data_IF_505714975052
#
_entry.id   IF_505714975052
#
_cell.length_a   1.000
_cell.length_b   1.000
_cell.length_c   1.000
_cell.angle_alpha   90.00
_cell.angle_beta   90.00
_cell.angle_gamma   90.00
#
_symmetry.space_group_name_H-M   'P 1'
#
loop_
_entity.id
_entity.type
_entity.pdbx_description
1 polymer ?
#
# COMPACT_ATOMS: atom_id res chain seq x y z
N UNK A 1 21.93 -0.46 38.01
CA UNK A 1 20.98 -0.25 36.79
C UNK A 1 20.05 0.29 37.42
N UNK A 2 19.45 2.05 36.99
CA UNK A 2 18.36 2.43 37.58
C UNK A 2 17.14 1.81 37.84
N UNK A 3 15.97 1.98 38.56
CA UNK A 3 14.41 1.07 39.00
C UNK A 3 13.66 1.57 37.38
N UNK A 4 14.14 2.29 36.86
CA UNK A 4 13.32 2.88 35.43
C UNK A 4 14.00 2.02 34.26
N UNK A 5 14.87 1.56 34.56
CA UNK A 5 15.98 0.71 33.46
C UNK A 5 15.37 -0.22 33.70
N UNK A 6 14.89 -0.94 34.02
CA UNK A 6 14.32 -2.27 34.73
C UNK A 6 13.00 -2.45 33.74
N UNK A 7 12.26 -1.30 34.64
CA UNK A 7 10.54 -1.55 34.13
C UNK A 7 10.91 -0.92 32.54
N UNK A 8 11.51 -0.21 32.36
CA UNK A 8 11.58 -0.23 30.66
C UNK A 8 11.73 -1.27 30.06
N UNK A 9 13.01 -1.98 30.52
CA UNK A 9 13.42 -3.71 29.79
C UNK A 9 11.77 -4.62 30.11
N UNK A 10 11.43 -4.28 30.77
CA UNK A 10 10.28 -5.53 31.26
C UNK A 10 8.88 -5.45 30.47
N UNK A 11 9.08 -3.97 30.36
CA UNK A 11 7.53 -3.48 29.32
C UNK A 11 7.89 -3.62 27.79
N UNK A 12 9.14 -3.18 27.20
CA UNK A 12 9.89 -3.81 26.03
C UNK A 12 9.58 -5.49 25.75
N UNK A 13 10.10 -6.14 26.76
CA UNK A 13 9.74 -7.55 26.27
C UNK A 13 8.46 -7.94 26.75
N UNK A 14 7.20 -7.14 27.24
CA UNK A 14 5.90 -7.62 27.47
C UNK A 14 5.24 -6.99 25.68
N UNK A 15 5.65 -5.79 25.57
CA UNK A 15 5.25 -5.77 24.20
C UNK A 15 5.76 -6.42 23.15
N UNK A 16 7.08 -6.98 22.90
CA UNK A 16 7.70 -8.45 22.39
C UNK A 16 6.72 -9.19 22.25
N UNK A 17 6.64 -9.63 23.82
CA UNK A 17 6.19 -10.96 23.47
C UNK A 17 4.52 -10.55 22.87
N UNK A 18 3.50 -10.11 23.29
CA UNK A 18 2.52 -9.78 23.08
C UNK A 18 2.81 -9.59 20.81
N UNK A 19 3.64 -8.75 20.90
CA UNK A 19 3.65 -8.40 19.04
C UNK A 19 3.79 -10.19 18.38
N UNK A 20 5.14 -10.78 19.03
CA UNK A 20 5.18 -12.34 18.70
C UNK A 20 3.61 -12.74 18.42
N UNK A 21 3.03 -13.10 19.41
CA UNK A 21 2.06 -14.20 19.52
C UNK A 21 1.17 -13.56 18.87
N UNK A 22 0.46 -12.22 18.83
CA UNK A 22 -0.57 -11.73 17.88
C UNK A 22 -0.13 -11.15 16.92
N UNK A 23 1.09 -11.10 16.15
CA UNK A 23 1.17 -10.74 14.43
C UNK A 23 2.34 -11.35 14.12
N UNK A 24 3.29 -12.22 15.25
CA UNK A 24 4.62 -12.62 14.16
C UNK A 24 4.40 -14.05 13.91
N UNK A 25 4.02 -14.52 14.83
CA UNK A 25 3.41 -16.21 14.62
C UNK A 25 2.39 -16.48 13.94
N UNK A 26 1.06 -15.53 13.66
CA UNK A 26 -0.02 -15.94 12.64
C UNK A 26 0.86 -15.08 11.59
N UNK A 27 1.68 -14.52 11.43
CA UNK A 27 2.01 -14.04 9.87
C UNK A 27 3.17 -14.99 9.16
N UNK A 28 4.08 -15.65 10.19
CA UNK A 28 4.68 -16.49 9.59
C UNK A 28 4.16 -17.57 9.48
N UNK A 29 2.65 -18.35 10.00
CA UNK A 29 1.66 -19.25 10.11
C UNK A 29 1.28 -19.34 8.48
N UNK A 30 0.64 -18.04 8.05
CA UNK A 30 -0.01 -17.59 7.22
C UNK A 30 0.74 -17.61 5.40
N UNK A 31 2.14 -16.90 5.89
CA UNK A 31 2.64 -17.06 4.67
C UNK A 31 3.36 -18.70 4.61
N UNK A 32 3.80 -19.18 5.65
CA UNK A 32 4.09 -20.85 5.47
C UNK A 32 2.93 -21.79 4.92
N UNK A 33 1.87 -21.45 5.11
CA UNK A 33 1.02 -22.26 4.66
C UNK A 33 0.18 -21.64 3.05
N UNK A 34 0.79 -21.08 2.44
CA UNK A 34 0.91 -21.04 1.24
C UNK A 34 1.81 -19.80 0.60
N UNK A 35 2.49 -20.35 -0.38
CA UNK A 35 3.60 -20.11 -1.02
C UNK A 35 3.41 -18.72 -2.29
N UNK A 36 2.34 -18.98 -2.68
CA UNK A 36 1.98 -17.68 -3.81
C UNK A 36 2.06 -16.50 -3.11
N UNK A 37 1.00 -16.64 -1.69
CA UNK A 37 1.00 -15.35 -1.07
C UNK A 37 2.35 -14.78 -0.21
N UNK A 38 3.22 -15.75 -0.13
CA UNK A 38 4.52 -15.45 0.55
C UNK A 38 5.23 -14.58 -0.26
N UNK A 39 5.62 -15.22 -1.68
CA UNK A 39 5.97 -15.06 -3.26
C UNK A 39 5.19 -13.43 -3.44
N UNK A 40 3.98 -12.73 -3.14
CA UNK A 40 3.37 -12.03 -4.05
C UNK A 40 3.61 -10.79 -2.62
N UNK A 41 3.55 -10.68 -1.17
CA UNK A 41 4.02 -10.37 -0.28
C UNK A 41 5.76 -9.92 -0.41
N UNK A 42 5.95 -10.40 -0.93
CA UNK A 42 8.17 -10.28 -0.69
C UNK A 42 7.88 -9.43 -1.94
N UNK A 43 6.96 -9.68 -2.68
CA UNK A 43 7.68 -8.86 -4.72
C UNK A 43 7.14 -7.25 -4.25
N UNK A 44 5.68 -7.65 -3.33
CA UNK A 44 5.49 -6.19 -3.27
C UNK A 44 6.10 -5.20 -1.98
N UNK A 45 6.73 -5.50 -1.10
CA UNK A 45 7.48 -5.48 -0.48
C UNK A 45 9.09 -5.16 -1.01
N UNK A 46 9.25 -5.50 -2.03
CA UNK A 46 10.81 -5.46 -2.24
C UNK A 46 10.51 -4.10 -3.09
N UNK A 47 9.71 -4.42 -3.92
CA UNK A 47 9.39 -3.14 -5.43
C UNK A 47 8.92 -1.91 -4.85
N UNK A 48 7.89 -2.04 -3.44
CA UNK A 48 8.06 -0.57 -3.04
C UNK A 48 9.69 0.20 -1.83
N UNK A 49 10.19 -0.61 -1.40
CA UNK A 49 11.69 -0.97 -0.92
C UNK A 49 12.67 0.32 -2.39
N UNK A 50 12.31 -0.72 -3.18
CA UNK A 50 12.73 -0.29 -4.37
C UNK A 50 12.65 1.34 -5.51
N UNK A 51 11.32 1.42 -5.14
CA UNK A 51 10.90 2.79 -5.61
C UNK A 51 11.47 3.91 -4.57
N UNK A 52 11.29 3.66 -3.15
CA UNK A 52 11.63 4.71 -1.96
C UNK A 52 13.05 5.05 -2.75
N UNK A 53 14.08 4.06 -3.14
CA UNK A 53 15.62 4.27 -3.04
C UNK A 53 15.84 5.11 -4.56
N UNK A 54 14.39 4.60 -5.41
CA UNK A 54 14.97 5.54 -6.31
C UNK A 54 14.49 7.36 -6.45
N UNK A 55 13.37 7.19 -5.60
CA UNK A 55 13.16 8.35 -4.95
C UNK A 55 14.38 9.14 -4.11
N UNK A 56 14.90 8.46 -3.35
CA UNK A 56 15.67 9.19 -2.97
C UNK A 56 17.21 9.61 -3.65
N UNK A 57 17.61 8.62 -4.57
CA UNK A 57 18.73 8.74 -5.45
C UNK A 57 18.55 10.06 -6.37
N UNK A 58 17.13 10.05 -6.48
CA UNK A 58 16.35 11.34 -7.58
C UNK A 58 16.63 12.68 -6.56
N UNK A 59 16.65 12.52 -5.14
CA UNK A 59 16.78 13.91 -4.34
C UNK A 59 17.99 13.69 -4.21
N UNK A 60 19.06 13.00 -4.43
CA UNK A 60 20.69 13.18 -4.24
C UNK A 60 21.29 13.79 -5.21
N UNK A 61 20.61 13.61 -6.23
CA UNK A 61 20.86 14.23 -7.75
C UNK A 61 20.95 15.74 -7.85
N UNK A 62 22.00 16.35 -8.19
CA UNK A 62 22.56 17.79 -8.19
C UNK A 62 21.68 18.49 -9.77
N UNK A 63 21.79 17.98 -10.47
CA UNK A 63 21.33 17.59 -11.96
C UNK A 63 19.59 17.83 -11.87
N UNK A 64 18.94 16.36 -10.99
CA UNK A 64 17.93 16.50 -11.01
C UNK A 64 17.32 17.60 -9.87
N UNK A 65 17.45 18.33 -8.68
CA UNK A 65 17.91 18.85 -7.67
C UNK A 65 17.03 20.33 -8.64
N UNK A 66 17.56 20.82 -9.34
CA UNK A 66 17.19 22.39 -10.12
C UNK A 66 16.30 21.94 -11.60
N UNK A 67 15.13 20.48 -11.36
CA UNK A 67 14.42 20.37 -12.29
C UNK A 67 12.77 20.08 -11.19
N UNK A 68 13.48 19.74 -10.19
CA UNK A 68 12.35 18.83 -9.45
C UNK A 68 11.68 19.99 -7.88
N UNK A 69 11.55 21.31 -8.30
CA UNK A 69 11.44 22.18 -7.52
C UNK A 69 9.78 22.64 -6.88
N UNK A 70 8.96 22.31 -8.31
CA UNK A 70 7.43 21.86 -8.27
C UNK A 70 7.02 20.93 -7.63
N UNK A 71 7.00 19.65 -6.85
CA UNK A 71 6.65 18.39 -6.79
C UNK A 71 7.69 18.07 -5.53
N UNK A 72 8.51 18.99 -4.88
CA UNK A 72 9.40 18.38 -3.51
C UNK A 72 8.21 17.94 -2.38
N UNK A 73 6.89 18.55 -2.45
CA UNK A 73 6.38 18.36 -1.27
C UNK A 73 5.76 16.95 -1.79
N UNK A 74 5.07 16.40 -2.99
CA UNK A 74 4.45 15.13 -2.94
C UNK A 74 5.75 14.21 -2.95
N UNK A 75 7.28 14.17 -3.20
CA UNK A 75 8.23 13.29 -2.90
C UNK A 75 8.82 13.37 -1.38
N UNK A 76 8.13 14.19 -0.64
CA UNK A 76 8.37 14.15 1.01
C UNK A 76 7.72 13.18 1.40
N UNK A 77 5.72 13.52 0.95
CA UNK A 77 5.30 12.81 1.56
C UNK A 77 5.13 11.47 0.86
N UNK A 78 5.84 11.03 -0.30
CA UNK A 78 6.11 9.83 -0.69
C UNK A 78 6.96 9.07 -0.06
N UNK A 79 8.40 9.56 0.10
CA UNK A 79 9.65 8.74 1.08
C UNK A 79 9.41 9.27 2.10
N UNK A 80 8.51 9.93 2.79
CA UNK A 80 8.50 10.13 4.46
C UNK A 80 7.41 9.09 4.68
N UNK A 81 6.38 8.61 4.02
CA UNK A 81 5.03 8.19 4.80
C UNK A 81 4.54 6.93 4.00
N UNK A 82 4.79 6.60 2.24
CA UNK A 82 4.21 5.84 1.51
C UNK A 82 4.42 4.81 1.53
N UNK A 83 5.87 4.37 1.39
CA UNK A 83 6.51 2.78 1.88
C UNK A 83 6.28 2.46 2.60
N UNK A 84 5.96 3.03 3.82
CA UNK A 84 5.83 3.31 5.24
C UNK A 84 4.63 2.23 6.00
N UNK A 85 3.38 3.05 5.37
CA UNK A 85 2.37 2.92 5.32
C UNK A 85 1.91 1.75 4.58
N UNK A 86 2.32 1.66 3.19
CA UNK A 86 1.76 -0.28 2.70
C UNK A 86 2.56 -0.82 2.89
N UNK A 87 3.59 -0.86 3.44
CA UNK A 87 4.20 -1.88 4.33
C UNK A 87 3.90 -2.31 5.55
N UNK A 88 3.13 -1.33 6.38
CA UNK A 88 2.23 -1.70 7.50
C UNK A 88 0.80 -2.09 7.22
N UNK A 89 0.31 -1.87 6.36
CA UNK A 89 -1.10 -2.79 5.95
C UNK A 89 -0.56 -4.25 5.42
N UNK A 90 0.46 -4.71 4.59
CA UNK A 90 1.27 -6.08 3.81
C UNK A 90 1.36 -7.11 5.54
N UNK A 91 2.07 -6.06 7.01
CA UNK A 91 2.25 -6.69 7.78
C UNK A 91 1.12 -6.91 8.55
N UNK A 92 -0.18 -5.82 8.59
CA UNK A 92 -1.04 -6.81 9.29
C UNK A 92 -1.91 -6.99 8.23
N UNK A 93 -2.16 -7.22 7.25
CA UNK A 93 -2.72 -8.46 6.04
C UNK A 93 -2.07 -10.05 6.33
N UNK A 94 -0.72 -10.20 6.88
CA UNK A 94 -0.23 -11.34 6.79
C UNK A 94 -0.29 -11.71 8.39
N UNK A 95 -0.24 -10.83 9.60
CA UNK A 95 -0.96 -10.84 11.12
C UNK A 95 -2.50 -11.23 10.79
N UNK A 96 -3.13 -11.16 9.81
CA UNK A 96 -4.83 -11.84 9.29
C UNK A 96 -5.02 -10.83 10.62
N UNK A 97 -5.10 -9.59 10.60
CA UNK A 97 -5.43 -8.14 10.72
C UNK A 97 -6.25 -7.66 9.25
N UNK A 98 -7.27 -7.90 8.90
CA UNK A 98 -8.17 -7.92 7.16
C UNK A 98 -8.58 -6.66 7.61
N UNK A 99 -9.03 -6.46 8.19
CA UNK A 99 -9.58 -4.83 8.43
C UNK A 99 -8.88 -3.42 8.92
N UNK A 100 -7.73 -3.60 9.17
CA UNK A 100 -6.82 -2.73 9.93
C UNK A 100 -6.13 -2.72 8.82
N UNK A 101 -5.44 -3.49 8.00
CA UNK A 101 -4.74 -3.71 6.51
C UNK A 101 -5.54 -2.62 5.25
N UNK A 102 -6.48 -2.91 5.64
CA UNK A 102 -7.90 -2.58 4.04
C UNK A 102 -7.74 -0.67 5.11
N UNK A 103 -8.12 -0.53 6.19
CA UNK A 103 -8.48 0.66 6.61
C UNK A 103 -7.32 1.46 6.02
N UNK A 104 -5.62 0.66 6.34
CA UNK A 104 -4.27 1.52 5.68
C UNK A 104 -4.39 1.58 4.75
N UNK A 105 -4.66 0.82 3.90
CA UNK A 105 -4.51 0.70 1.93
C UNK A 105 -5.77 1.69 1.75
N UNK A 106 -6.62 2.52 2.23
CA UNK A 106 -7.74 3.28 2.25
C UNK A 106 -7.34 4.43 2.43
N UNK A 107 -6.52 4.34 3.19
CA UNK A 107 -5.95 5.83 3.86
C UNK A 107 -4.96 6.50 3.00
N UNK A 108 -3.78 5.50 2.14
CA UNK A 108 -2.77 5.47 1.09
C UNK A 108 -3.33 5.79 0.15
N UNK A 109 -4.74 4.94 -0.31
CA UNK A 109 -5.34 5.79 -1.54
C UNK A 109 -5.79 7.24 -1.44
N UNK A 110 -6.19 7.45 -0.26
CA UNK A 110 -6.82 8.75 -0.53
C UNK A 110 -5.26 10.17 -0.05
N UNK A 111 -4.33 9.05 -0.25
CA UNK A 111 -2.92 10.19 0.10
C UNK A 111 -2.77 10.02 -1.65
N UNK A 112 -2.82 9.16 -2.10
CA UNK A 112 -2.63 9.16 -3.91
C UNK A 112 -2.89 10.16 -4.60
N UNK A 113 -4.21 9.83 -3.79
CA UNK A 113 -5.33 11.32 -4.62
C UNK A 113 -5.05 12.34 -4.42
N UNK A 114 -4.26 12.38 -3.52
CA UNK A 114 -3.91 13.86 -2.89
C UNK A 114 -3.10 14.31 -3.66
N UNK A 115 -2.23 13.22 -3.88
CA UNK A 115 -0.62 13.91 -4.54
C UNK A 115 -1.02 13.62 -6.03
N UNK A 116 -1.77 13.49 -6.54
CA UNK A 116 -2.29 13.26 -8.21
C UNK A 116 -3.65 14.57 -8.73
N UNK A 117 -3.91 15.33 -7.82
CA UNK A 117 -4.93 16.23 -8.24
C UNK A 117 -4.50 17.59 -7.05
N UNK A 118 -4.49 18.47 -7.47
CA UNK A 118 -5.12 20.07 -6.74
C UNK A 118 -6.32 19.83 -6.80
N UNK A 119 -7.21 19.17 -6.82
CA UNK A 119 -8.74 19.77 -6.78
C UNK A 119 -9.01 19.84 -5.46
N UNK A 120 -9.97 20.29 -5.02
CA UNK A 120 -10.67 20.14 -3.34
C UNK A 120 -12.08 19.34 -3.41
N UNK A 121 -12.60 18.44 -3.18
CA UNK A 121 -14.06 18.22 -2.95
C UNK A 121 -14.05 16.84 -3.15
N UNK A 122 -15.11 16.07 -3.02
CA UNK A 122 -15.39 14.53 -3.15
C UNK A 122 -14.69 14.01 -4.06
N UNK A 123 -14.43 12.39 -3.33
CA UNK A 123 -13.61 11.96 -4.24
C UNK A 123 -13.67 11.73 -5.67
N UNK A 124 -14.96 11.39 -6.21
CA UNK A 124 -15.21 11.20 -7.72
C UNK A 124 -14.87 12.52 -7.96
N UNK A 125 -15.41 13.85 -8.19
CA UNK A 125 -14.69 15.01 -8.52
C UNK A 125 -12.95 15.15 -8.43
N UNK A 126 -12.48 14.47 -7.54
CA UNK A 126 -11.36 14.43 -7.53
C UNK A 126 -10.11 13.48 -8.32
N UNK A 127 -11.32 11.95 -8.64
CA UNK A 127 -10.52 11.31 -9.57
C UNK A 127 -10.70 11.93 -11.06
N UNK A 128 -11.76 12.53 -11.41
CA UNK A 128 -11.99 12.89 -12.70
C UNK A 128 -11.35 13.80 -12.71
N UNK A 129 -10.37 14.67 -12.43
CA UNK A 129 -9.91 15.95 -12.70
C UNK A 129 -7.85 15.40 -12.51
N UNK A 130 -7.73 14.25 -12.75
CA UNK A 130 -6.84 13.80 -12.83
C UNK A 130 -5.87 13.29 -14.02
N UNK A 131 -5.06 14.06 -14.76
CA UNK A 131 -5.45 14.03 -16.27
C UNK A 131 -4.86 12.70 -17.21
N UNK A 132 -3.50 12.54 -16.34
CA UNK A 132 -2.84 11.23 -16.92
C UNK A 132 -3.55 10.09 -16.63
N UNK A 133 -4.84 9.66 -16.40
CA UNK A 133 -5.60 8.74 -16.17
C UNK A 133 -6.68 8.34 -17.65
N UNK A 134 -6.88 7.73 -17.90
CA UNK A 134 -7.78 7.71 -18.66
C UNK A 134 -9.21 7.40 -18.49
N UNK A 135 -10.44 7.40 -19.01
CA UNK A 135 -11.65 6.66 -18.56
C UNK A 135 -11.85 5.70 -17.62
N UNK A 136 -11.37 4.65 -18.54
CA UNK A 136 -11.47 3.24 -17.79
C UNK A 136 -10.65 3.15 -16.26
N UNK A 137 -9.72 3.64 -16.75
CA UNK A 137 -8.47 3.91 -15.04
C UNK A 137 -9.64 4.60 -14.30
N UNK A 138 -10.11 5.66 -14.27
CA UNK A 138 -10.63 6.79 -13.43
C UNK A 138 -11.89 5.84 -13.13
N UNK A 139 -12.81 5.38 -13.48
CA UNK A 139 -14.13 4.53 -13.34
C UNK A 139 -13.26 2.72 -12.51
N UNK A 140 -12.45 2.36 -12.82
CA UNK A 140 -11.44 1.50 -12.29
C UNK A 140 -11.24 1.98 -10.73
N UNK A 141 -10.41 2.96 -10.79
CA UNK A 141 -10.22 3.21 -9.52
C UNK A 141 -11.53 4.04 -8.95
N UNK A 142 -12.57 4.21 -9.45
CA UNK A 142 -13.64 5.01 -8.32
C UNK A 142 -14.24 3.58 -8.02
N UNK A 143 -14.46 2.78 -8.60
CA UNK A 143 -14.99 0.93 -8.11
C UNK A 143 -13.83 0.44 -6.83
N UNK A 144 -12.88 0.58 -7.18
CA UNK A 144 -11.77 0.55 -5.83
C UNK A 144 -12.17 0.82 -4.59
N UNK A 145 -12.25 2.26 -4.75
CA UNK A 145 -12.76 3.28 -3.84
C UNK A 145 -14.03 3.48 -2.73
N UNK A 146 -14.50 2.88 -3.82
CA UNK A 146 -15.97 2.22 -3.25
C UNK A 146 -15.63 1.20 -2.38
N UNK A 147 -15.47 -0.07 -2.98
CA UNK A 147 -14.76 -1.21 -2.32
C UNK A 147 -14.30 -1.03 -1.19
N UNK A 148 -13.50 0.02 -1.14
CA UNK A 148 -12.31 0.36 0.21
C UNK A 148 -13.42 0.79 1.28
N UNK A 149 -14.53 2.02 0.93
CA UNK A 149 -15.23 2.59 1.57
C UNK A 149 -16.32 1.05 2.48
N UNK A 150 -16.56 0.52 2.02
CA UNK A 150 -17.64 -0.31 2.31
C UNK A 150 -17.32 -0.89 3.68
N UNK A 151 -15.77 -1.29 3.96
CA UNK A 151 -14.94 -1.59 4.88
C UNK A 151 -14.59 -0.90 6.12
N UNK A 152 -15.21 0.31 5.99
CA UNK A 152 -14.57 1.83 6.95
C UNK A 152 -15.45 2.26 7.49
N UNK A 153 -16.71 2.27 6.51
CA UNK A 153 -17.61 3.25 6.90
C UNK A 153 -19.35 2.62 7.77
N UNK A 154 -19.68 2.61 9.04
CA UNK A 154 -20.34 1.74 9.75
C UNK A 154 -21.87 2.11 9.17
N UNK A 155 -22.49 1.95 7.96
CA UNK A 155 -23.70 2.17 7.32
C UNK A 155 -23.79 1.00 7.21
N UNK A 156 -24.77 0.26 6.12
CA UNK A 156 -26.14 -0.64 6.11
C UNK A 156 -25.36 -1.41 4.75
N UNK A 157 -24.27 -0.98 4.42
CA UNK A 157 -23.15 -2.15 3.44
C UNK A 157 -22.46 -2.94 4.35
N UNK A 158 -21.56 -2.04 5.53
CA UNK A 158 -21.16 -2.87 6.09
C UNK A 158 -21.45 -3.73 7.36
N UNK A 159 -22.57 -3.46 7.84
CA UNK A 159 -23.71 -4.46 8.52
C UNK A 159 -23.95 -5.34 7.77
N UNK A 160 -24.14 -5.46 6.31
CA UNK A 160 -25.19 -6.69 5.54
C UNK A 160 -23.43 -6.85 4.90
N UNK A 161 -22.25 -6.51 4.47
CA UNK A 161 -21.90 -7.33 3.30
C UNK A 161 -20.40 -7.46 4.38
N UNK A 162 -19.86 -7.23 5.48
CA UNK A 162 -18.70 -7.11 6.03
C UNK A 162 -19.03 -7.68 7.58
N UNK A 163 -20.05 -6.99 8.21
CA UNK A 163 -20.08 -7.48 9.92
C UNK A 163 -20.56 -8.84 9.94
N UNK A 164 -20.79 -10.38 8.69
CA UNK A 164 -20.85 -11.20 9.24
C UNK A 164 -19.67 -12.00 8.79
N UNK A 165 -18.84 -11.48 7.98
CA UNK A 165 -17.63 -12.03 7.58
C UNK A 165 -16.85 -11.74 8.83
N UNK A 166 -16.69 -10.81 9.78
CA UNK A 166 -15.52 -9.96 10.62
C UNK A 166 -16.37 -10.42 12.00
N UNK A 167 -17.40 -11.02 12.07
CA UNK A 167 -17.97 -11.39 13.67
C UNK A 167 -17.86 -13.26 13.49
N UNK A 168 -17.99 -13.89 12.38
CA UNK A 168 -17.21 -14.96 12.77
C UNK A 168 -15.51 -15.44 12.39
N UNK A 169 -15.03 -14.80 12.43
CA UNK A 169 -13.40 -14.80 12.61
C UNK A 169 -12.76 -14.82 13.89
N UNK A 170 -12.13 -15.55 14.39
CA UNK A 170 -10.71 -15.21 15.32
C UNK A 170 -9.39 -14.53 14.25
N UNK A 171 -8.51 -14.20 14.73
CA UNK A 171 -7.12 -14.20 14.25
C UNK A 171 -6.63 -15.51 13.39
N UNK A 172 -7.55 -15.95 13.15
CA UNK A 172 -7.11 -17.01 12.58
C UNK A 172 -6.65 -16.64 10.69
N UNK A 173 -6.16 -17.40 9.83
CA UNK A 173 -5.98 -17.24 8.14
C UNK A 173 -7.27 -17.58 7.64
N UNK A 174 -8.09 -16.21 6.76
CA UNK A 174 -8.76 -16.69 6.07
C UNK A 174 -8.41 -16.57 4.55
N UNK A 175 -8.48 -17.37 3.88
CA UNK A 175 -8.09 -17.74 2.57
C UNK A 175 -9.09 -16.46 2.06
N UNK A 176 -10.45 -16.56 1.89
CA UNK A 176 -10.89 -15.61 1.07
C UNK A 176 -10.76 -14.25 1.23
N UNK A 177 -10.62 -13.89 2.59
CA UNK A 177 -10.31 -12.44 3.10
C UNK A 177 -8.90 -12.01 2.74
N UNK A 178 -8.20 -12.77 2.77
CA UNK A 178 -6.77 -12.96 2.85
C UNK A 178 -6.15 -12.55 0.96
N UNK A 179 -7.03 -13.33 0.50
CA UNK A 179 -7.00 -13.26 -0.97
C UNK A 179 -7.64 -11.99 -1.94
N UNK A 180 -8.63 -11.73 -1.15
CA UNK A 180 -9.66 -10.11 -1.26
C UNK A 180 -8.75 -8.85 -0.92
N UNK A 181 -7.90 -9.43 0.60
CA UNK A 181 -7.12 -7.70 0.79
C UNK A 181 -5.98 -7.90 0.23
N UNK A 182 -5.16 -9.18 -0.70
CA UNK A 182 -4.07 -9.09 -1.37
C UNK A 182 -4.84 -8.32 -2.56
N UNK A 183 -5.74 -8.20 -3.46
CA UNK A 183 -6.25 -7.77 -4.61
C UNK A 183 -6.05 -6.17 -4.62
N UNK A 184 -6.89 -6.14 -3.08
CA UNK A 184 -6.84 -4.62 -2.78
C UNK A 184 -5.28 -4.25 -3.22
N UNK A 185 -4.24 -4.06 -2.32
CA UNK A 185 -2.95 -4.30 -1.99
C UNK A 185 -2.21 -4.24 -3.36
N UNK A 186 -2.63 -5.20 -4.52
CA UNK A 186 -2.20 -4.90 -5.89
C UNK A 186 -2.44 -4.32 -6.65
N UNK A 187 -4.04 -3.92 -6.30
CA UNK A 187 -4.18 -2.65 -7.21
C UNK A 187 -3.62 -0.78 -6.82
N UNK A 188 -3.39 -1.08 -5.64
CA UNK A 188 -3.03 -0.30 -4.58
C UNK A 188 -1.59 0.55 -5.33
N UNK A 189 -0.76 -0.96 -4.85
CA UNK A 189 0.51 -0.79 -6.21
C UNK A 189 0.77 -0.14 -7.25
N UNK A 190 -0.27 -1.04 -7.87
CA UNK A 190 -0.39 -0.28 -9.40
C UNK A 190 -0.93 1.20 -9.26
N UNK A 191 -1.83 1.43 -8.69
CA UNK A 191 -1.90 3.11 -8.70
C UNK A 191 -0.49 3.92 -8.32
N UNK A 192 -0.23 3.30 -7.29
CA UNK A 192 0.96 3.89 -6.50
C UNK A 192 2.23 3.96 -7.72
N UNK A 193 2.91 2.69 -8.62
CA UNK A 193 3.95 3.03 -9.36
C UNK A 193 3.14 3.96 -10.48
N UNK A 194 2.36 3.76 -10.96
CA UNK A 194 1.52 5.01 -11.81
C UNK A 194 2.09 6.46 -11.49
N UNK A 195 1.60 7.02 -9.75
CA UNK A 195 1.52 8.22 -9.40
C UNK A 195 3.17 8.29 -9.54
N UNK A 196 4.24 7.20 -9.26
CA UNK A 196 5.62 7.44 -9.11
C UNK A 196 5.99 7.91 -10.25
N UNK A 197 5.44 7.53 -11.54
CA UNK A 197 5.75 7.70 -13.07
C UNK A 197 5.19 9.13 -13.24
N UNK A 198 4.24 9.28 -13.14
CA UNK A 198 3.22 10.32 -14.21
C UNK A 198 3.22 11.41 -12.86
N UNK A 199 3.47 11.68 -11.85
CA UNK A 199 3.72 12.74 -10.40
C UNK A 199 4.95 13.13 -10.41
N UNK A 200 6.09 11.96 -9.87
CA UNK A 200 7.04 12.00 -9.69
C UNK A 200 8.19 12.21 -11.01
N UNK A 201 7.88 11.54 -11.56
CA UNK A 201 8.77 12.28 -12.94
C UNK A 201 10.16 10.87 -12.91
N UNK A 202 9.68 9.72 -12.31
CA UNK A 202 10.68 8.54 -12.40
C UNK A 202 10.72 7.91 -13.51
N UNK A 203 11.57 7.42 -13.73
CA UNK A 203 11.86 6.68 -15.57
C UNK A 203 10.77 5.49 -15.08
N UNK A 204 10.19 5.28 -16.35
CA UNK A 204 9.69 3.72 -16.17
C UNK A 204 10.57 2.61 -16.67
N UNK A 205 12.30 3.03 -17.60
CA UNK A 205 13.03 1.98 -17.74
C UNK A 205 13.85 1.82 -16.03
N UNK A 206 13.74 2.46 -15.12
CA UNK A 206 14.38 2.37 -14.24
C UNK A 206 13.41 0.57 -13.14
N UNK A 207 12.35 0.73 -13.87
CA UNK A 207 11.86 -0.47 -13.58
C UNK A 207 11.61 -1.98 -14.20
N UNK A 208 12.02 -1.45 -15.20
CA UNK A 208 11.98 -2.72 -16.56
C UNK A 208 13.20 -4.00 -16.07
N UNK A 209 14.26 -3.84 -15.07
CA UNK A 209 14.88 -5.03 -14.51
C UNK A 209 14.15 -5.31 -13.93
N UNK A 210 13.28 -4.83 -12.52
CA UNK A 210 13.09 -4.99 -11.15
C UNK A 210 11.69 -6.10 -11.94
N UNK A 211 11.24 -5.31 -12.53
CA UNK A 211 9.64 -6.31 -13.24
C UNK A 211 9.94 -7.87 -13.75
N UNK A 212 11.51 -7.64 -14.64
CA UNK A 212 11.79 -8.63 -15.02
C UNK A 212 12.17 -9.91 -14.04
N UNK A 213 12.42 -9.34 -13.31
CA UNK A 213 13.37 -10.74 -12.16
C UNK A 213 12.26 -11.00 -11.19
N UNK A 214 10.86 -10.35 -11.08
CA UNK A 214 9.99 -10.68 -10.14
C UNK A 214 8.93 -11.19 -10.77
N UNK A 215 8.09 -12.23 -10.07
CA UNK A 215 6.77 -12.43 -10.70
C UNK A 215 5.52 -11.53 -10.13
N UNK A 216 5.57 -10.62 -10.50
CA UNK A 216 4.45 -9.14 -9.74
C UNK A 216 3.21 -9.62 -10.06
N UNK A 217 2.09 -9.35 -9.37
CA UNK A 217 1.04 -8.90 -10.24
C UNK A 217 0.63 -8.40 -11.29
N UNK A 218 -0.69 -8.20 -11.77
CA UNK A 218 -1.21 -7.59 -12.71
C UNK A 218 -0.96 -6.10 -12.73
N UNK A 219 -0.09 -5.49 -12.90
CA UNK A 219 0.23 -4.12 -12.92
C UNK A 219 -0.45 -3.09 -14.06
N UNK A 220 -1.78 -3.27 -13.97
CA UNK A 220 -2.44 -2.66 -15.81
C UNK A 220 -2.14 -1.62 -16.04
N UNK A 221 -2.08 -0.70 -14.95
CA UNK A 221 -2.26 0.66 -15.29
C UNK A 221 -0.80 1.08 -15.43
N UNK A 222 0.74 0.39 -14.72
CA UNK A 222 1.65 0.98 -14.42
C UNK A 222 2.28 0.32 -15.74
N UNK A 223 1.92 -0.61 -16.44
CA UNK A 223 2.60 -1.71 -17.34
C UNK A 223 2.39 -0.89 -18.71
N UNK A 224 1.26 -0.35 -18.74
CA UNK A 224 0.47 0.71 -20.09
C UNK A 224 1.38 1.48 -19.88
N UNK A 225 2.74 2.82 -19.10
CA UNK A 225 3.29 3.07 -18.90
C UNK A 225 4.62 2.94 -19.79
N UNK A 226 4.92 1.89 -19.13
CA UNK A 226 6.55 1.30 -19.48
C UNK A 226 6.40 0.97 -20.96
N UNK A 227 4.95 0.49 -21.71
CA UNK A 227 5.11 0.28 -22.61
C UNK A 227 5.10 1.14 -23.94
N UNK A 228 4.61 2.62 -23.18
CA UNK A 228 4.50 3.40 -24.17
C UNK A 228 5.43 4.57 -23.94
N UNK A 229 6.42 4.27 -23.46
CA UNK A 229 7.91 5.05 -22.94
C UNK A 229 8.76 4.36 -23.67
#
# INVERSE_FOLDING_TARGET
MNKIDKNKKQVTKLIREFLNHEVVDPFIKSICTDIMISTKLTYAIYLTKYTEMLVDKSLSDPAKKSQMPQNMKEIILFSGYFGKIYKSSLCLLGATDYLSSIILMRSLFELLIGISTEVNGGMKKRLDSIDFLSFEEKKFLKKYWDNLCKWSHPYGKWLKEVCPIAYGADRSYQPRMFKQCLEYSDNLLDFMLTVTVEVLHLSSEEYKDCLAAYALPELSMFNKRIQNS
#
